data_IF_839245875200
#
_entry.id   IF_839245875200
#
_cell.length_a   1.000
_cell.length_b   1.000
_cell.length_c   1.000
_cell.angle_alpha   90.00
_cell.angle_beta   90.00
_cell.angle_gamma   90.00
#
_symmetry.space_group_name_H-M   'P 1'
#
loop_
_entity.id
_entity.type
_entity.pdbx_description
1 polymer ?
#
# COMPACT_ATOMS: atom_id res chain seq x y z
N UNK A 1 66.44 -23.88 -6.75
CA UNK A 1 65.31 -23.77 -7.13
C UNK A 1 64.03 -24.17 -6.67
N UNK A 2 64.51 -25.47 -5.68
CA UNK A 2 63.03 -26.24 -4.88
C UNK A 2 62.12 -25.12 -3.58
N UNK A 3 63.36 -24.09 -3.14
CA UNK A 3 62.09 -23.45 -1.82
C UNK A 3 61.62 -22.60 -2.23
N UNK A 4 62.20 -21.39 -3.42
CA UNK A 4 61.40 -20.42 -4.14
C UNK A 4 60.02 -20.99 -4.19
N UNK A 5 59.92 -22.11 -4.01
CA UNK A 5 58.35 -22.67 -5.05
C UNK A 5 57.38 -22.43 -3.89
N UNK A 6 57.99 -23.23 -2.89
CA UNK A 6 57.71 -23.77 -1.18
C UNK A 6 56.94 -22.28 -0.96
N UNK A 7 57.88 -21.25 -1.01
CA UNK A 7 57.55 -19.50 -0.36
C UNK A 7 55.98 -19.46 -1.20
N UNK A 8 55.93 -19.27 -2.21
CA UNK A 8 55.30 -19.02 -3.11
C UNK A 8 53.53 -19.71 -2.98
N UNK A 9 53.54 -20.98 -2.84
CA UNK A 9 52.31 -21.55 -2.56
C UNK A 9 51.98 -21.52 -1.38
N UNK A 10 52.74 -21.63 -0.08
CA UNK A 10 52.57 -20.96 1.55
C UNK A 10 51.69 -19.49 1.85
N UNK A 11 52.28 -18.74 0.79
CA UNK A 11 51.89 -17.41 0.51
C UNK A 11 50.45 -17.15 -0.14
N UNK A 12 49.95 -18.45 -1.16
CA UNK A 12 48.53 -18.17 -1.80
C UNK A 12 47.99 -18.80 -0.51
N UNK A 13 48.08 -20.05 0.36
CA UNK A 13 47.60 -20.76 1.23
C UNK A 13 47.19 -19.77 2.13
N UNK A 14 48.28 -18.84 2.86
CA UNK A 14 47.32 -17.98 3.72
C UNK A 14 46.79 -17.00 2.76
N UNK A 15 46.78 -16.58 2.05
CA UNK A 15 45.82 -15.28 1.78
C UNK A 15 44.26 -16.26 1.91
N UNK A 16 44.28 -17.69 0.51
CA UNK A 16 42.88 -18.37 0.64
C UNK A 16 42.42 -18.48 2.51
N UNK A 17 43.26 -18.69 3.33
CA UNK A 17 42.68 -18.58 4.56
C UNK A 17 42.16 -17.34 5.01
N UNK A 18 42.88 -16.40 4.88
CA UNK A 18 42.53 -15.10 5.41
C UNK A 18 41.32 -14.41 4.66
N UNK A 19 41.30 -14.94 3.67
CA UNK A 19 39.84 -14.18 3.03
C UNK A 19 38.36 -15.17 2.80
N UNK A 20 39.02 -16.84 3.57
CA UNK A 20 37.57 -17.36 3.77
C UNK A 20 37.36 -17.23 5.50
N UNK A 21 38.31 -16.39 6.09
CA UNK A 21 37.57 -16.12 7.67
C UNK A 21 37.05 -14.76 7.46
N UNK A 22 37.50 -13.67 6.33
CA UNK A 22 36.32 -12.57 5.97
C UNK A 22 35.29 -12.49 5.53
N UNK A 23 35.06 -13.82 4.61
CA UNK A 23 33.61 -14.20 4.30
C UNK A 23 32.66 -14.70 5.44
N UNK A 24 33.57 -15.76 6.20
CA UNK A 24 32.83 -16.00 7.68
C UNK A 24 32.07 -14.57 9.08
N UNK A 25 33.02 -13.67 8.67
CA UNK A 25 32.70 -12.82 9.43
C UNK A 25 31.55 -11.68 8.75
N UNK A 26 30.87 -12.06 7.84
CA UNK A 26 30.29 -10.99 7.15
C UNK A 26 29.30 -11.62 7.22
N UNK A 27 28.79 -12.97 7.46
CA UNK A 27 27.56 -13.63 7.35
C UNK A 27 26.69 -13.55 8.84
N UNK A 28 27.60 -13.11 9.65
CA UNK A 28 26.63 -12.75 11.09
C UNK A 28 25.77 -11.84 11.37
N UNK A 29 26.55 -10.43 10.50
CA UNK A 29 25.71 -8.95 10.77
C UNK A 29 24.31 -8.68 10.02
N UNK A 30 24.56 -9.65 8.60
CA UNK A 30 23.36 -10.07 8.13
C UNK A 30 21.84 -10.71 8.53
N UNK A 31 22.53 -11.73 9.31
CA UNK A 31 21.39 -12.21 9.87
C UNK A 31 20.62 -11.71 11.26
N UNK A 32 22.16 -10.99 11.58
CA UNK A 32 21.53 -9.86 13.29
C UNK A 32 20.77 -9.00 12.93
N UNK A 33 20.65 -8.32 11.60
CA UNK A 33 19.83 -7.47 11.03
C UNK A 33 18.85 -8.00 10.56
N UNK A 34 18.59 -8.83 10.24
CA UNK A 34 16.87 -9.80 9.66
C UNK A 34 16.30 -10.14 11.03
N UNK A 35 16.99 -10.43 11.85
CA UNK A 35 15.97 -10.67 13.05
C UNK A 35 16.05 -9.27 13.92
N UNK A 36 16.12 -8.25 13.63
CA UNK A 36 15.85 -6.74 14.09
C UNK A 36 14.51 -7.06 13.62
N UNK A 37 12.98 -7.46 14.40
CA UNK A 37 12.16 -7.36 13.66
C UNK A 37 11.81 -6.19 14.17
N UNK A 38 11.00 -5.29 13.36
CA UNK A 38 10.56 -3.71 13.60
C UNK A 38 9.37 -4.15 14.10
N UNK A 39 10.01 -3.97 15.56
CA UNK A 39 8.56 -3.69 16.53
C UNK A 39 8.40 -2.29 16.36
N UNK A 40 7.61 -1.95 14.79
CA UNK A 40 7.09 -0.68 14.47
C UNK A 40 5.67 -1.25 15.01
N UNK A 41 5.02 -0.68 16.05
CA UNK A 41 3.88 -1.24 16.26
C UNK A 41 3.19 -0.50 14.87
N UNK A 42 2.11 -2.11 14.90
CA UNK A 42 1.40 -1.86 13.28
C UNK A 42 0.57 -0.64 13.90
N UNK A 43 0.92 0.74 13.30
CA UNK A 43 -0.82 1.43 13.44
C UNK A 43 -1.26 1.54 12.35
N UNK A 44 -2.30 0.83 12.21
CA UNK A 44 -3.83 0.99 11.52
C UNK A 44 -4.20 2.64 11.88
N UNK A 45 -4.25 2.44 10.46
CA UNK A 45 -4.20 4.55 9.89
C UNK A 45 -5.98 4.16 9.44
N UNK A 46 -7.24 4.61 9.64
CA UNK A 46 -8.19 5.11 9.13
C UNK A 46 -8.26 6.30 8.05
N UNK A 47 -8.82 6.09 6.86
CA UNK A 47 -8.91 7.17 5.92
C UNK A 47 -10.70 7.21 5.74
N UNK A 48 -10.70 8.39 6.09
CA UNK A 48 -12.32 8.67 5.73
C UNK A 48 -12.50 9.76 4.78
N UNK A 49 -13.88 9.43 3.75
CA UNK A 49 -14.01 9.66 2.31
C UNK A 49 -15.88 10.01 2.69
N UNK A 50 -16.10 11.03 2.55
CA UNK A 50 -17.04 11.72 2.58
C UNK A 50 -18.08 12.25 1.05
N UNK A 51 -19.05 11.96 0.72
CA UNK A 51 -19.52 11.96 -0.60
C UNK A 51 -20.99 12.53 -0.93
N UNK A 52 -21.20 13.65 -0.86
CA UNK A 52 -22.70 13.83 -1.55
C UNK A 52 -23.37 13.21 -2.87
N UNK A 53 -24.52 12.63 -2.60
CA UNK A 53 -24.76 11.66 -3.59
C UNK A 53 -26.10 11.62 -3.55
N UNK A 54 -26.70 12.14 -4.62
CA UNK A 54 -28.12 12.29 -4.77
C UNK A 54 -29.08 10.84 -4.48
N UNK A 55 -29.81 11.15 -4.03
CA UNK A 55 -30.44 9.16 -3.65
C UNK A 55 -31.08 8.81 -4.92
N UNK A 56 -31.44 9.51 -5.20
CA UNK A 56 -31.98 8.84 -6.99
C UNK A 56 -31.06 7.67 -7.83
N UNK A 57 -29.61 8.24 -7.44
CA UNK A 57 -28.44 7.99 -8.40
C UNK A 57 -27.45 6.67 -7.02
N UNK A 58 -27.75 6.73 -5.52
CA UNK A 58 -27.09 5.86 -5.25
C UNK A 58 -26.68 4.44 -5.26
N UNK A 59 -27.95 3.81 -5.97
CA UNK A 59 -27.96 2.42 -6.48
C UNK A 59 -26.65 2.31 -7.37
N UNK A 60 -26.47 3.54 -8.30
CA UNK A 60 -25.17 3.31 -9.24
C UNK A 60 -24.11 3.42 -8.79
N UNK A 61 -23.98 4.47 -7.87
CA UNK A 61 -22.93 5.05 -7.47
C UNK A 61 -22.36 3.47 -6.49
N UNK A 62 -23.53 2.99 -5.62
CA UNK A 62 -23.22 1.49 -4.88
C UNK A 62 -22.36 0.58 -6.17
N UNK A 63 -23.06 -0.36 -6.90
CA UNK A 63 -22.61 -0.91 -8.18
C UNK A 63 -21.34 -0.06 -8.46
N UNK A 64 -20.83 0.69 -8.76
CA UNK A 64 -19.49 1.40 -9.52
C UNK A 64 -18.74 1.15 -8.40
N UNK A 65 -18.66 1.54 -7.59
CA UNK A 65 -18.12 1.14 -6.23
C UNK A 65 -17.17 -0.35 -5.63
N UNK A 66 -18.37 -1.15 -5.81
CA UNK A 66 -18.57 -2.45 -5.92
C UNK A 66 -17.53 -2.97 -7.01
N UNK A 67 -18.05 -2.35 -8.50
CA UNK A 67 -17.54 -3.41 -9.39
C UNK A 67 -15.78 -2.27 -9.94
N UNK A 68 -15.97 -1.22 -9.21
CA UNK A 68 -14.81 -0.99 -9.74
C UNK A 68 -13.68 -0.32 -8.57
N UNK A 69 -14.02 -0.02 -7.68
CA UNK A 69 -12.68 0.42 -6.16
C UNK A 69 -12.75 -0.87 -5.92
N UNK A 70 -13.46 -1.96 -5.30
CA UNK A 70 -13.64 -2.74 -4.36
C UNK A 70 -12.40 -3.85 -5.07
N UNK A 71 -12.69 -3.95 -6.52
CA UNK A 71 -10.94 -5.13 -6.92
C UNK A 71 -9.95 -4.41 -6.94
N UNK A 72 -9.91 -2.99 -7.04
CA UNK A 72 -8.52 -2.57 -7.43
C UNK A 72 -8.12 -2.13 -5.89
N UNK A 73 -8.64 -1.66 -4.72
CA UNK A 73 -8.15 -1.93 -3.20
C UNK A 73 -8.24 -2.93 -2.49
N UNK A 74 -8.28 -4.06 -2.97
CA UNK A 74 -8.29 -5.33 -2.49
C UNK A 74 -7.17 -6.12 -3.21
N UNK A 75 -6.47 -5.03 -3.88
CA UNK A 75 -5.50 -5.70 -4.20
C UNK A 75 -3.67 -4.53 -4.03
N UNK A 76 -4.09 -3.96 -3.73
CA UNK A 76 -3.21 -2.69 -3.01
C UNK A 76 -2.67 -3.33 -1.45
N UNK A 77 -1.46 -3.06 -1.66
CA UNK A 77 -0.35 -3.24 -0.29
C UNK A 77 -1.06 -2.22 1.05
N UNK A 78 -1.22 -3.47 1.96
CA UNK A 78 -1.41 -2.84 3.09
C UNK A 78 -3.01 -2.66 3.80
N UNK A 79 -3.81 -2.58 2.36
CA UNK A 79 -5.66 -2.57 2.53
C UNK A 79 -5.71 -3.59 3.56
N UNK A 80 -7.02 -3.11 4.48
CA UNK A 80 -7.66 -4.19 5.12
C UNK A 80 -8.93 -4.08 5.16
N UNK A 81 -8.90 -3.79 4.72
CA UNK A 81 -11.32 -3.54 4.04
C UNK A 81 -11.65 -2.04 3.94
N UNK A 82 -13.13 -1.98 4.11
CA UNK A 82 -13.69 -0.92 3.58
C UNK A 82 -14.78 -0.91 3.90
N UNK A 83 -15.49 0.38 5.29
CA UNK A 83 -17.28 0.00 5.17
C UNK A 83 -17.99 1.67 5.05
N UNK A 84 -18.88 1.26 4.11
CA UNK A 84 -19.89 2.35 3.65
C UNK A 84 -21.05 2.65 4.38
N UNK A 85 -21.16 3.90 5.32
CA UNK A 85 -22.27 4.49 5.25
C UNK A 85 -23.47 5.15 4.80
N UNK A 86 -24.46 5.15 5.27
CA UNK A 86 -25.25 6.24 4.31
C UNK A 86 -25.66 6.56 5.26
N UNK A 87 -26.28 8.32 5.12
CA UNK A 87 -26.65 9.23 5.55
C UNK A 87 -27.77 9.85 5.06
N UNK A 88 -29.16 9.10 5.01
CA UNK A 88 -30.20 9.47 4.38
C UNK A 88 -30.99 10.88 4.43
N UNK A 89 -30.48 11.92 5.36
CA UNK A 89 -31.10 12.85 5.75
C UNK A 89 -30.22 14.00 4.86
N UNK A 90 -28.51 13.82 5.25
CA UNK A 90 -28.14 14.62 3.90
C UNK A 90 -27.48 14.04 2.69
N UNK A 91 -28.37 12.91 2.26
CA UNK A 91 -27.58 12.28 0.60
C UNK A 91 -26.36 12.09 0.82
N UNK A 92 -25.43 12.07 2.13
CA UNK A 92 -23.87 11.75 2.06
C UNK A 92 -24.13 10.38 2.17
N UNK A 93 -22.59 9.59 1.77
CA UNK A 93 -21.95 8.52 1.62
C UNK A 93 -20.84 8.93 2.50
N UNK A 94 -20.49 7.65 3.67
CA UNK A 94 -19.62 7.66 4.36
C UNK A 94 -18.52 6.60 4.06
N UNK A 95 -17.60 6.27 3.71
CA UNK A 95 -16.35 5.34 3.40
C UNK A 95 -15.33 5.80 4.73
N UNK A 96 -15.20 4.33 5.18
CA UNK A 96 -13.95 4.27 5.52
C UNK A 96 -13.16 3.32 5.63
N UNK A 97 -11.72 3.25 4.96
CA UNK A 97 -10.75 2.43 4.88
C UNK A 97 -9.43 2.32 5.90
N UNK A 98 -9.44 1.16 5.80
CA UNK A 98 -8.65 0.70 6.82
C UNK A 98 -7.07 -0.08 6.31
N UNK A 99 -6.08 0.81 6.84
CA UNK A 99 -4.50 0.61 5.75
C UNK A 99 -3.77 -0.13 7.40
N UNK A 100 -3.59 -1.15 7.06
CA UNK A 100 -1.64 -1.36 7.59
C UNK A 100 -0.54 -0.56 8.54
N UNK A 101 -0.79 0.66 7.28
CA UNK A 101 0.22 1.86 8.28
C UNK A 101 -0.03 2.45 6.90
N UNK A 102 0.39 3.64 7.38
CA UNK A 102 -0.01 5.37 6.85
C UNK A 102 1.16 4.98 5.45
N UNK A 103 2.19 4.49 5.49
CA UNK A 103 3.34 4.29 4.71
C UNK A 103 2.87 3.31 2.97
N UNK A 104 2.37 2.41 3.47
CA UNK A 104 1.24 1.39 2.80
C UNK A 104 0.50 2.18 1.82
N UNK A 105 0.05 2.92 2.70
CA UNK A 105 -1.18 3.82 2.43
C UNK A 105 -0.80 4.49 1.14
N UNK A 106 0.02 5.65 1.82
CA UNK A 106 0.15 6.52 1.25
C UNK A 106 1.53 6.30 -0.19
N UNK A 107 2.37 5.12 -0.58
CA UNK A 107 2.81 4.95 -1.45
C UNK A 107 2.37 4.57 -2.30
N UNK A 108 0.86 4.33 -2.67
CA UNK A 108 -0.03 4.34 -3.85
C UNK A 108 0.10 5.14 -4.70
N UNK A 109 0.54 5.24 -5.99
CA UNK A 109 0.84 6.36 -6.69
C UNK A 109 -0.77 7.15 -7.27
N UNK A 110 -0.26 8.40 -7.40
CA UNK A 110 -1.64 9.00 -7.62
C UNK A 110 -2.44 8.84 -8.89
N UNK A 111 -1.66 8.45 -9.99
CA UNK A 111 -1.91 8.26 -11.45
C UNK A 111 -2.53 7.07 -11.15
N UNK A 112 -2.50 6.14 -10.53
CA UNK A 112 -3.54 4.73 -10.29
C UNK A 112 -4.20 4.83 -9.57
N UNK A 113 -5.09 5.76 -8.69
CA UNK A 113 -5.75 6.44 -8.19
C UNK A 113 -6.72 7.31 -9.35
N UNK A 114 -5.86 8.23 -9.92
CA UNK A 114 -6.78 9.25 -10.85
C UNK A 114 -7.06 8.10 -11.97
N UNK A 115 -6.54 6.55 -12.45
CA UNK A 115 -7.06 5.84 -13.27
C UNK A 115 -7.99 5.50 -13.10
N UNK A 116 -8.18 4.55 -11.96
CA UNK A 116 -9.47 4.03 -11.53
C UNK A 116 -10.76 4.97 -11.14
N UNK A 117 -10.42 6.15 -10.78
CA UNK A 117 -11.53 7.18 -10.66
C UNK A 117 -12.03 7.70 -12.17
N UNK A 118 -11.05 7.75 -12.96
CA UNK A 118 -11.90 8.28 -14.54
C UNK A 118 -12.74 6.96 -14.91
N UNK A 119 -11.92 5.53 -14.90
CA UNK A 119 -13.20 4.53 -14.85
C UNK A 119 -14.22 4.12 -13.90
N UNK A 120 -14.23 4.64 -13.03
CA UNK A 120 -15.52 4.98 -12.72
C UNK A 120 -16.53 5.84 -12.80
N UNK A 121 -16.09 7.58 -13.07
CA UNK A 121 -16.42 7.86 -14.05
C UNK A 121 -17.08 8.04 -15.05
N UNK A 122 -16.58 6.82 -16.35
CA UNK A 122 -16.61 6.71 -17.33
C UNK A 122 -18.20 5.18 -16.68
N UNK A 123 -18.30 5.12 -16.29
CA UNK A 123 -19.06 3.27 -15.66
C UNK A 123 -20.59 4.59 -15.03
N UNK A 124 -20.15 5.16 -14.31
CA UNK A 124 -21.68 6.26 -13.94
C UNK A 124 -22.08 6.88 -15.39
N UNK A 125 -21.46 8.01 -15.94
CA UNK A 125 -21.53 8.73 -16.44
C UNK A 125 -22.64 7.88 -18.19
N UNK A 126 -21.95 6.81 -18.47
CA UNK A 126 -22.85 5.77 -19.27
C UNK A 126 -23.54 5.31 -19.16
N UNK A 127 -23.66 4.74 -17.54
CA UNK A 127 -24.77 4.07 -16.88
C UNK A 127 -26.02 4.85 -16.69
N UNK A 128 -26.09 6.03 -16.32
CA UNK A 128 -26.48 7.21 -15.97
C UNK A 128 -26.93 8.14 -17.44
N UNK A 129 -26.38 7.86 -18.42
CA UNK A 129 -26.49 8.77 -19.45
C UNK A 129 -26.64 10.15 -19.55
N UNK A 130 -25.70 10.38 -18.60
CA UNK A 130 -25.17 12.27 -18.40
C UNK A 130 -23.71 12.51 -18.39
N UNK A 131 -23.48 13.64 -18.65
CA UNK A 131 -22.53 14.12 -19.12
C UNK A 131 -21.22 14.95 -18.24
N UNK A 132 -21.86 15.10 -16.61
CA UNK A 132 -20.73 15.16 -15.62
C UNK A 132 -21.50 14.36 -14.51
N UNK A 133 -20.31 13.55 -13.43
CA UNK A 133 -20.26 13.66 -12.74
C UNK A 133 -21.04 13.71 -11.67
N UNK A 134 -22.46 13.40 -10.72
CA UNK A 134 -22.91 13.98 -10.47
C UNK A 134 -22.49 13.61 -8.59
N UNK A 135 -21.66 13.09 -7.99
CA UNK A 135 -20.93 12.51 -7.33
C UNK A 135 -19.63 14.08 -6.72
N UNK A 136 -20.30 14.48 -5.48
CA UNK A 136 -19.03 15.33 -5.39
C UNK A 136 -18.01 15.15 -4.00
N UNK A 137 -16.97 14.85 -3.74
CA UNK A 137 -16.34 14.89 -2.69
C UNK A 137 -16.36 15.71 -1.72
N UNK A 138 -16.50 15.53 -0.33
CA UNK A 138 -17.11 16.55 0.25
C UNK A 138 -16.29 16.85 1.51
N UNK A 139 -15.16 15.68 1.98
CA UNK A 139 -14.24 15.73 2.77
C UNK A 139 -13.34 14.24 2.24
N UNK A 140 -11.71 14.76 2.70
CA UNK A 140 -11.04 13.39 2.91
C UNK A 140 -10.22 13.79 3.62
N UNK A 141 -9.91 12.98 4.94
CA UNK A 141 -8.78 12.35 5.95
C UNK A 141 -8.37 11.49 6.45
N UNK A 142 -7.24 11.50 7.34
CA UNK A 142 -6.93 10.61 8.23
C UNK A 142 -7.72 11.02 9.80
N UNK A 143 -7.81 9.62 9.99
CA UNK A 143 -8.98 9.54 11.28
C UNK A 143 -7.71 9.36 12.44
N UNK A 144 -7.47 10.01 13.45
CA UNK A 144 -6.75 9.33 14.66
C UNK A 144 -7.53 8.65 15.54
N UNK A 145 -6.95 7.48 16.07
CA UNK A 145 -8.10 6.15 17.40
C UNK A 145 -7.41 7.16 18.05
N UNK A 146 -8.71 7.96 19.14
CA UNK A 146 -8.23 8.36 20.44
C UNK A 146 -8.77 6.56 21.38
N UNK A 147 -7.77 7.03 23.11
CA UNK A 147 -7.61 5.72 23.73
C UNK A 147 -8.80 5.90 24.48
#
# INVERSE_FOLDING_TARGET
>A
MKITLLKKNIKKFLYSCFFLVLLLSQGNDEIAMSLSMDNSKVEIVYEQLRLKIPSNYKSVWLEAEKDIWEPWLSKQDGFLGRQIFWDKENEEALILLKWKNKKLWKSIPMEEVNQIQRKFEENVLTYLNIYKNPFELIFEGELDKQK
#
